data_IF_458999257917
#
_entry.id   IF_458999257917
#
_cell.length_a   1.000
_cell.length_b   1.000
_cell.length_c   1.000
_cell.angle_alpha   90.00
_cell.angle_beta   90.00
_cell.angle_gamma   90.00
#
_symmetry.space_group_name_H-M   'P 1'
#
loop_
_entity.id
_entity.type
_entity.pdbx_description
1 polymer ?
#
# COMPACT_ATOMS: atom_id res chain seq x y z
N UNK A 1 4.47 23.50 18.46
CA UNK A 1 2.75 23.17 17.93
C UNK A 1 3.21 22.55 16.26
N UNK A 2 2.10 21.40 16.04
CA UNK A 2 2.27 20.78 14.74
C UNK A 2 2.13 21.72 13.52
N UNK A 3 3.05 21.63 12.47
CA UNK A 3 2.70 22.45 11.32
C UNK A 3 1.20 22.29 10.59
N UNK A 4 0.47 22.74 10.56
CA UNK A 4 -0.86 22.75 10.13
C UNK A 4 -0.96 21.82 8.74
N UNK A 5 0.09 22.16 7.82
CA UNK A 5 0.39 21.19 6.72
C UNK A 5 0.99 19.48 6.54
N UNK A 6 1.15 19.10 7.81
CA UNK A 6 1.83 18.44 7.71
C UNK A 6 0.55 17.17 7.86
N UNK A 7 -0.68 17.31 8.90
CA UNK A 7 -1.80 16.00 8.67
C UNK A 7 -2.52 16.04 7.51
N UNK A 8 -2.29 17.35 6.94
CA UNK A 8 -3.37 16.79 5.11
C UNK A 8 -2.35 16.00 4.54
N UNK A 9 -1.03 16.15 4.44
CA UNK A 9 0.20 15.36 3.61
C UNK A 9 -0.10 13.97 4.16
N UNK A 10 -0.11 13.78 5.38
CA UNK A 10 -0.46 12.31 5.63
C UNK A 10 -1.67 11.57 5.66
N UNK A 11 -2.13 12.42 5.28
CA UNK A 11 -3.78 12.10 4.50
C UNK A 11 -3.28 11.27 3.46
N UNK A 12 -2.89 12.64 2.78
CA UNK A 12 -2.55 12.13 1.44
C UNK A 12 -1.95 11.35 0.87
N UNK A 13 -0.83 11.07 1.77
CA UNK A 13 -0.03 10.12 1.54
C UNK A 13 -0.72 8.48 1.48
N UNK A 14 -1.18 8.62 2.53
CA UNK A 14 -1.92 7.42 3.32
C UNK A 14 -2.92 7.49 2.32
N UNK A 15 -3.79 8.03 1.59
CA UNK A 15 -4.89 7.86 0.56
C UNK A 15 -4.00 7.16 -0.79
N UNK A 16 -3.07 7.58 -0.95
CA UNK A 16 -2.10 7.34 -2.40
C UNK A 16 -1.53 5.75 -1.89
N UNK A 17 -1.42 5.28 -0.79
CA UNK A 17 -0.52 4.26 -0.82
C UNK A 17 -1.87 3.37 -0.50
N UNK A 18 -3.35 3.45 -0.06
CA UNK A 18 -3.90 2.65 -0.57
C UNK A 18 -4.68 2.38 -1.59
N UNK A 19 -4.56 3.22 -3.08
CA UNK A 19 -4.57 2.92 -4.04
C UNK A 19 -3.68 2.30 -4.68
N UNK A 20 -2.39 1.89 -4.00
CA UNK A 20 -1.62 0.87 -4.58
C UNK A 20 -1.58 -0.49 -4.29
N UNK A 21 -1.86 -0.17 -2.92
CA UNK A 21 -2.39 -1.11 -2.17
C UNK A 21 -3.70 -2.60 -3.05
N UNK A 22 -4.68 -1.77 -3.28
CA UNK A 22 -5.79 -1.86 -3.92
C UNK A 22 -5.43 -2.77 -5.39
N UNK A 23 -4.48 -1.79 -6.22
CA UNK A 23 -3.96 -2.23 -7.16
C UNK A 23 -3.39 -3.16 -6.94
N UNK A 24 -2.44 -3.61 -6.13
CA UNK A 24 -1.09 -5.10 -5.90
C UNK A 24 -2.18 -6.13 -5.71
N UNK A 25 -3.23 -5.79 -4.85
CA UNK A 25 -3.98 -6.88 -4.93
C UNK A 25 -5.29 -7.19 -5.78
N UNK A 26 -5.70 -6.15 -6.54
CA UNK A 26 -6.26 -6.82 -8.22
C UNK A 26 -5.46 -7.26 -8.94
N UNK A 27 -4.23 -6.86 -9.31
CA UNK A 27 -3.43 -7.39 -10.33
C UNK A 27 -2.80 -8.97 -9.81
N UNK A 28 -2.43 -9.02 -8.33
CA UNK A 28 -1.83 -10.08 -8.11
C UNK A 28 -3.27 -11.19 -7.87
N UNK A 29 -4.51 -11.31 -7.83
CA UNK A 29 -5.94 -12.01 -8.24
C UNK A 29 -5.80 -12.31 -9.74
N UNK A 30 -5.52 -11.27 -10.52
CA UNK A 30 -5.79 -11.29 -11.99
C UNK A 30 -4.37 -12.47 -12.10
N UNK A 31 -3.17 -12.17 -11.93
CA UNK A 31 -2.02 -13.25 -12.25
C UNK A 31 -2.38 -14.49 -11.74
N UNK A 32 -3.15 -14.64 -10.22
CA UNK A 32 -3.70 -15.91 -9.91
C UNK A 32 -4.77 -16.67 -10.69
N UNK A 33 -5.26 -15.69 -11.83
CA UNK A 33 -6.54 -16.64 -12.74
C UNK A 33 -5.87 -16.68 -13.70
N UNK A 34 -4.70 -16.48 -14.47
CA UNK A 34 -3.76 -16.65 -15.76
C UNK A 34 -2.70 -18.26 -14.99
N UNK A 35 -2.26 -17.92 -13.97
CA UNK A 35 -0.66 -19.30 -13.63
C UNK A 35 -1.58 -19.88 -12.95
N UNK A 36 -2.51 -20.32 -12.19
CA UNK A 36 -2.76 -20.81 -11.20
C UNK A 36 -2.69 -20.69 -9.80
N UNK A 37 -3.05 -21.17 -9.03
CA UNK A 37 -2.47 -20.96 -7.90
C UNK A 37 -1.30 -22.26 -7.12
N UNK A 38 0.10 -21.50 -6.96
CA UNK A 38 1.32 -22.03 -6.55
C UNK A 38 1.23 -21.75 -4.74
N UNK A 39 2.17 -22.82 -3.99
CA UNK A 39 1.55 -22.16 -2.57
C UNK A 39 2.84 -21.27 -2.56
N UNK A 40 3.76 -20.26 -2.96
CA UNK A 40 4.39 -19.43 -3.07
C UNK A 40 3.91 -18.45 -3.41
N UNK A 41 2.98 -18.44 -4.45
CA UNK A 41 2.39 -17.28 -4.79
C UNK A 41 1.33 -17.15 -4.34
N UNK A 42 0.51 -18.09 -3.67
CA UNK A 42 -1.12 -17.65 -3.10
C UNK A 42 -0.51 -16.90 -1.18
N UNK A 43 1.50 -17.58 -0.82
CA UNK A 43 1.87 -16.47 0.27
C UNK A 43 1.65 -15.62 -0.03
N UNK A 44 2.96 -15.13 -0.92
CA UNK A 44 3.00 -13.46 -1.04
C UNK A 44 1.68 -13.03 -1.40
N UNK A 45 0.52 -13.55 -1.96
CA UNK A 45 -0.91 -12.56 -1.64
C UNK A 45 -1.24 -12.52 -0.59
N UNK A 46 -0.82 -13.48 -0.16
CA UNK A 46 -1.77 -13.45 1.70
C UNK A 46 -0.81 -12.16 2.34
N UNK A 47 0.21 -12.23 2.30
CA UNK A 47 1.10 -11.30 2.52
C UNK A 47 0.65 -9.57 1.98
N UNK A 48 0.68 -9.71 0.97
CA UNK A 48 0.15 -8.33 0.51
C UNK A 48 -1.55 -7.99 1.11
N UNK A 49 -2.44 -8.76 1.58
CA UNK A 49 -3.50 -8.52 1.83
C UNK A 49 -3.67 -8.56 2.98
N UNK A 50 -2.53 -9.23 3.90
CA UNK A 50 -2.57 -8.49 5.36
C UNK A 50 -1.56 -7.53 5.59
N UNK A 51 -0.88 -6.69 5.02
CA UNK A 51 -0.36 -5.60 4.55
C UNK A 51 -1.12 -4.57 4.38
N UNK A 52 -2.08 -4.49 3.56
CA UNK A 52 -3.40 -3.62 3.05
C UNK A 52 -4.03 -3.89 3.96
N UNK A 53 -4.39 -4.72 4.67
CA UNK A 53 -5.08 -4.38 6.17
C UNK A 53 -4.75 -3.90 7.42
N UNK A 54 -3.51 -4.13 7.08
CA UNK A 54 -2.90 -3.11 8.38
C UNK A 54 -2.82 -1.85 8.21
N UNK A 55 -2.58 -1.31 6.54
CA UNK A 55 -2.52 0.21 6.41
C UNK A 55 -4.32 0.67 6.61
N UNK A 56 -4.86 -0.14 6.11
CA UNK A 56 -6.32 -0.09 6.83
C UNK A 56 -6.54 0.26 8.13
N UNK A 57 -6.28 -0.38 8.62
CA UNK A 57 -6.52 -0.59 10.09
C UNK A 57 -6.19 0.86 10.43
N UNK A 58 -4.71 0.88 10.77
CA UNK A 58 -3.75 2.18 10.44
C UNK A 58 -4.92 3.46 10.45
N UNK A 59 -4.71 3.56 9.34
CA UNK A 59 -5.85 4.69 8.80
C UNK A 59 -7.27 5.10 9.50
N UNK A 60 -8.02 4.19 9.72
CA UNK A 60 -9.49 4.11 9.99
C UNK A 60 -9.01 4.46 12.24
N UNK A 61 -8.16 3.89 12.51
CA UNK A 61 -7.42 4.37 13.47
C UNK A 61 -7.19 5.81 14.09
N UNK A 62 -6.29 6.22 12.90
CA UNK A 62 -6.37 7.61 12.75
C UNK A 62 -7.36 8.27 12.40
N UNK A 63 -8.21 7.94 11.60
CA UNK A 63 -9.17 8.83 11.59
C UNK A 63 -10.15 8.82 12.99
N UNK A 64 -10.46 7.81 13.46
CA UNK A 64 -10.87 7.66 15.38
C UNK A 64 -10.61 8.43 16.14
N UNK A 65 -9.31 8.80 16.24
CA UNK A 65 -8.78 9.93 17.18
C UNK A 65 -9.13 11.16 17.17
N UNK A 66 -8.92 11.85 18.40
CA UNK A 66 -8.80 12.99 18.30
C UNK A 66 -7.97 13.96 18.03
N UNK A 67 -7.89 14.83 17.02
CA UNK A 67 -6.79 15.36 16.26
C UNK A 67 -5.34 16.05 17.09
N UNK A 68 -6.11 16.39 18.50
CA UNK A 68 -4.71 16.62 19.27
C UNK A 68 -4.22 15.73 19.76
N UNK A 69 -4.76 14.53 19.66
CA UNK A 69 -4.50 13.25 19.87
C UNK A 69 -3.06 12.67 19.04
N UNK A 70 -3.28 13.00 17.83
CA UNK A 70 -2.42 12.66 16.70
C UNK A 70 -1.41 13.50 16.25
N UNK A 71 -1.68 14.89 16.64
CA UNK A 71 -0.97 15.59 16.98
C UNK A 71 0.60 15.77 17.98
N UNK A 72 -0.07 15.38 19.22
CA UNK A 72 0.87 14.41 20.27
C UNK A 72 2.03 13.97 19.99
N UNK A 73 1.26 12.66 19.13
CA UNK A 73 1.91 11.77 18.53
C UNK A 73 3.13 11.70 17.94
N UNK A 74 2.76 12.95 16.47
CA UNK A 74 3.48 12.95 15.40
C UNK A 74 4.73 14.06 16.04
N UNK A 75 4.16 14.77 16.88
CA UNK A 75 5.36 15.84 17.67
C UNK A 75 6.11 15.14 18.72
N UNK A 76 5.58 13.78 19.07
CA UNK A 76 6.50 12.68 19.72
C UNK A 76 7.79 12.20 18.76
N UNK A 77 7.44 12.15 17.58
CA UNK A 77 8.31 11.04 17.29
C UNK A 77 9.10 12.18 16.56
N UNK A 78 8.39 13.43 15.99
CA UNK A 78 8.67 14.09 15.15
C UNK A 78 8.34 14.25 13.86
N UNK A 79 8.32 15.47 12.90
CA UNK A 79 7.12 15.79 12.29
C UNK A 79 8.34 14.68 10.89
N UNK A 80 9.41 15.47 10.79
CA UNK A 80 10.39 15.07 9.41
C UNK A 80 10.16 13.25 9.71
N UNK A 81 10.42 12.59 10.44
CA UNK A 81 10.45 11.62 10.54
C UNK A 81 9.34 10.66 10.37
N UNK A 82 8.25 11.07 10.90
CA UNK A 82 7.10 10.86 10.51
C UNK A 82 6.49 10.72 8.86
N UNK A 83 6.39 12.08 8.49
CA UNK A 83 6.32 12.21 6.80
C UNK A 83 7.39 11.18 6.17
N UNK A 84 8.82 11.46 6.33
CA UNK A 84 9.50 10.26 5.71
C UNK A 84 9.70 8.84 5.63
N UNK A 85 9.11 8.92 7.31
CA UNK A 85 8.99 7.21 7.11
C UNK A 85 7.13 6.86 6.11
N UNK A 86 6.03 7.56 6.20
CA UNK A 86 5.01 7.43 5.28
C UNK A 86 5.73 7.48 3.99
N UNK A 87 6.04 8.64 3.61
CA UNK A 87 6.90 8.54 2.15
C UNK A 87 7.67 7.50 1.46
N UNK A 88 8.50 6.37 2.29
CA UNK A 88 9.12 5.62 2.03
C UNK A 88 7.86 4.43 2.13
N UNK A 89 7.08 4.29 2.65
CA UNK A 89 6.38 3.08 2.72
C UNK A 89 5.15 3.78 1.45
N UNK A 90 5.07 4.75 1.10
CA UNK A 90 3.78 4.51 0.00
C UNK A 90 4.82 4.22 -1.44
N UNK A 91 5.87 4.71 -1.48
CA UNK A 91 7.21 4.36 -2.53
C UNK A 91 7.33 3.17 -2.35
N UNK A 92 7.25 2.26 -1.52
CA UNK A 92 7.28 0.72 -1.36
C UNK A 92 6.05 -0.07 -1.63
N UNK A 93 5.05 0.66 -2.01
CA UNK A 93 3.54 0.36 -2.02
C UNK A 93 3.60 0.08 -3.67
N UNK A 94 4.42 1.80 -4.20
CA UNK A 94 4.24 1.99 -5.37
C UNK A 94 4.83 1.16 -6.37
N UNK A 95 6.17 0.67 -6.11
CA UNK A 95 7.44 -0.39 -6.40
C UNK A 95 6.39 -1.69 -6.61
N UNK A 96 5.95 -1.82 -5.44
CA UNK A 96 5.29 -3.45 -5.56
C UNK A 96 3.89 -3.31 -6.54
N UNK A 97 3.13 -2.29 -6.53
CA UNK A 97 2.05 -2.15 -7.88
C UNK A 97 2.57 -2.12 -9.34
N UNK A 98 3.62 -1.65 -9.39
CA UNK A 98 4.88 -1.94 -10.34
C UNK A 98 4.94 -3.25 -10.81
N UNK A 99 6.02 -3.89 -9.60
CA UNK A 99 6.41 -5.37 -9.67
C UNK A 99 4.92 -5.92 -10.78
N UNK A 100 3.96 -5.92 -9.53
CA UNK A 100 2.56 -6.86 -9.59
C UNK A 100 2.23 -6.66 -11.01
N UNK A 101 2.06 -5.80 -11.83
CA UNK A 101 1.02 -4.71 -12.76
C UNK A 101 2.02 -5.50 -13.89
N UNK A 102 3.81 -5.42 -13.89
CA UNK A 102 4.39 -5.95 -14.89
C UNK A 102 4.23 -7.21 -15.11
N UNK A 103 4.38 -8.18 -13.77
CA UNK A 103 4.17 -9.75 -13.76
C UNK A 103 2.85 -10.12 -14.52
N UNK A 104 1.91 -9.21 -14.33
CA UNK A 104 0.49 -9.34 -14.78
C UNK A 104 0.31 -9.13 -16.36
N UNK A 105 1.13 -8.73 -16.99
CA UNK A 105 1.37 -7.78 -18.19
C UNK A 105 2.21 -9.03 -19.06
N UNK A 106 3.15 -9.89 -18.28
CA UNK A 106 4.07 -10.88 -18.89
C UNK A 106 3.14 -11.90 -18.98
N UNK A 107 2.45 -12.39 -17.94
CA UNK A 107 1.92 -13.67 -17.68
C UNK A 107 0.59 -13.88 -18.69
N UNK A 108 -0.13 -12.66 -18.67
CA UNK A 108 -1.05 -12.05 -20.51
C UNK A 108 -0.32 -12.25 -21.76
N UNK A 109 0.73 -11.50 -21.50
CA UNK A 109 1.39 -12.24 -23.20
C UNK A 109 1.99 -13.60 -23.48
N UNK A 110 2.17 -14.21 -22.48
CA UNK A 110 2.44 -16.03 -22.66
C UNK A 110 1.35 -16.63 -22.55
N UNK A 111 0.82 -16.45 -22.43
CA UNK A 111 -0.87 -17.10 -22.50
C UNK A 111 -1.78 -17.00 -23.36
N UNK A 112 -1.14 -16.11 -24.11
CA UNK A 112 -1.75 -15.98 -25.65
C UNK A 112 -1.20 -16.78 -26.47
N UNK A 113 -1.76 -17.79 -27.24
CA UNK A 113 -1.28 -18.14 -28.41
C UNK A 113 -0.46 -17.06 -29.39
N UNK A 114 0.62 -17.32 -29.40
CA UNK A 114 1.80 -16.43 -30.62
C UNK A 114 1.03 -17.40 -31.69
N UNK A 115 0.32 -15.58 -32.58
CA UNK A 115 -0.41 -16.05 -34.11
C UNK A 115 0.63 -16.52 -35.14
#
# INVERSE_FOLDING_TARGET
>A
MLDPIVLPTLYFIAVLELIFQAGVVFYAYKVTRITGSFRAWTMIIAAFSLLTIQSIVGLVLTLSLPTDQIASLITSVGETTTILSSTVTAIAGALLFLGVFGLSKRFESQAKPSA
#
